data_IF_718525734542
#
_entry.id   IF_718525734542
#
_cell.length_a   1.000
_cell.length_b   1.000
_cell.length_c   1.000
_cell.angle_alpha   90.00
_cell.angle_beta   90.00
_cell.angle_gamma   90.00
#
_symmetry.space_group_name_H-M   'P 1'
#
loop_
_entity.id
_entity.type
_entity.pdbx_description
1 polymer ?
#
# COMPACT_ATOMS: atom_id res chain seq x y z
N UNK A 1 6.56 7.38 -2.77
CA UNK A 1 5.00 8.89 -2.77
C UNK A 1 5.66 10.03 -3.33
N UNK A 2 6.87 10.68 -3.17
CA UNK A 2 7.18 12.17 -3.85
C UNK A 2 8.41 11.46 -4.64
N UNK A 3 9.35 10.32 -4.77
CA UNK A 3 10.15 10.20 -5.93
C UNK A 3 10.06 10.07 -7.47
N UNK A 4 8.97 9.24 -7.43
CA UNK A 4 8.65 9.13 -8.94
C UNK A 4 7.56 10.63 -9.86
N UNK A 5 6.79 11.18 -8.87
CA UNK A 5 6.33 12.35 -9.43
C UNK A 5 7.08 13.26 -9.31
N UNK A 6 7.58 13.84 -8.38
CA UNK A 6 8.90 14.67 -9.12
C UNK A 6 9.78 14.55 -9.93
N UNK A 7 10.42 13.15 -10.43
CA UNK A 7 11.42 13.06 -10.90
C UNK A 7 10.76 12.90 -12.94
N UNK A 8 9.61 12.54 -12.47
CA UNK A 8 8.63 12.73 -13.67
C UNK A 8 8.90 14.39 -14.52
N UNK A 9 8.16 15.03 -13.29
CA UNK A 9 7.80 16.35 -13.66
C UNK A 9 9.29 17.57 -13.76
N UNK A 10 10.24 17.01 -13.30
CA UNK A 10 11.82 17.42 -13.50
C UNK A 10 12.09 17.22 -14.96
N UNK A 11 11.84 16.01 -14.95
CA UNK A 11 12.96 15.35 -16.44
C UNK A 11 12.08 16.21 -17.48
N UNK A 12 10.90 15.69 -17.47
CA UNK A 12 9.82 16.49 -18.41
C UNK A 12 9.88 17.85 -18.78
N UNK A 13 9.91 19.17 -17.40
CA UNK A 13 10.54 20.06 -18.13
C UNK A 13 12.12 20.20 -18.26
N UNK A 14 12.58 19.27 -18.46
CA UNK A 14 13.99 19.21 -18.72
C UNK A 14 14.12 19.31 -20.40
N UNK A 15 13.40 18.62 -20.79
CA UNK A 15 13.32 18.37 -22.31
C UNK A 15 12.82 19.71 -23.07
N UNK A 16 13.46 19.52 -24.09
CA UNK A 16 13.77 20.75 -25.03
C UNK A 16 12.01 20.99 -25.63
N UNK A 17 11.21 21.88 -25.43
CA UNK A 17 10.18 22.38 -26.44
C UNK A 17 9.04 21.53 -24.98
N UNK A 18 9.48 21.48 -23.94
CA UNK A 18 8.15 20.64 -23.14
C UNK A 18 8.13 21.57 -21.59
N UNK A 19 7.34 22.26 -21.55
CA UNK A 19 6.65 22.72 -20.45
C UNK A 19 5.64 22.76 -19.56
N UNK A 20 5.70 21.55 -18.94
CA UNK A 20 4.53 21.10 -17.63
C UNK A 20 4.88 21.93 -16.64
N UNK A 21 3.24 22.25 -16.53
CA UNK A 21 2.85 23.34 -15.22
C UNK A 21 2.42 22.32 -14.24
N UNK A 22 3.04 22.40 -13.02
CA UNK A 22 2.21 21.89 -11.88
C UNK A 22 0.99 21.03 -12.03
N UNK A 23 0.35 19.42 -11.83
CA UNK A 23 -0.70 19.33 -11.47
C UNK A 23 -1.06 19.86 -10.68
N UNK A 24 -2.75 19.74 -10.88
CA UNK A 24 -3.74 20.31 -10.77
C UNK A 24 -4.75 19.46 -9.41
N UNK A 25 -4.22 18.40 -9.34
CA UNK A 25 -4.19 17.33 -8.73
C UNK A 25 -3.55 15.84 -8.12
N UNK A 26 -3.31 15.50 -7.41
CA UNK A 26 -2.79 14.52 -6.66
C UNK A 26 -3.56 13.62 -6.38
N UNK A 27 -3.79 11.74 -6.62
CA UNK A 27 -4.21 10.59 -5.69
C UNK A 27 -3.02 10.12 -5.66
N UNK A 28 -3.32 10.21 -4.09
CA UNK A 28 -2.41 9.21 -3.22
C UNK A 28 -2.74 8.45 -2.53
N UNK A 29 -3.32 7.03 -3.31
CA UNK A 29 -3.10 5.75 -2.42
C UNK A 29 -2.59 5.40 -1.48
N UNK A 30 -3.68 5.02 -0.35
CA UNK A 30 -2.78 4.14 0.46
C UNK A 30 -3.58 3.23 1.20
N UNK A 31 -2.98 1.96 0.42
CA UNK A 31 -3.58 0.59 0.58
C UNK A 31 -2.74 -0.01 2.18
N UNK A 32 -3.80 -0.19 2.54
CA UNK A 32 -4.07 -0.89 4.05
C UNK A 32 -3.02 -2.21 3.82
N UNK A 33 -2.64 -2.95 3.16
CA UNK A 33 -2.47 -4.45 3.01
C UNK A 33 -1.06 -4.31 2.94
N UNK A 34 -0.53 -3.40 2.58
CA UNK A 34 1.14 -3.60 2.13
C UNK A 34 1.76 -2.20 2.54
N UNK A 35 1.19 -0.84 2.71
CA UNK A 35 2.22 0.20 2.31
C UNK A 35 3.16 0.29 3.64
N UNK A 36 2.48 -0.26 4.82
CA UNK A 36 3.49 -0.05 5.81
C UNK A 36 4.25 -0.91 6.31
N UNK A 37 3.86 -1.75 5.58
CA UNK A 37 4.79 -3.00 5.30
C UNK A 37 6.19 -2.69 4.32
N UNK A 38 5.61 -2.51 3.04
CA UNK A 38 6.83 -1.26 1.94
C UNK A 38 7.28 -0.57 2.87
N UNK A 39 7.35 0.45 3.85
CA UNK A 39 8.00 1.19 3.89
C UNK A 39 9.33 0.75 4.89
N UNK A 40 8.41 -0.18 6.09
CA UNK A 40 9.29 -0.74 7.23
C UNK A 40 10.67 -1.49 6.24
N UNK A 41 9.62 -2.24 5.36
CA UNK A 41 11.26 -2.77 4.45
C UNK A 41 11.93 -2.22 3.65
N UNK A 42 11.27 -0.65 3.13
CA UNK A 42 12.30 0.30 2.37
C UNK A 42 13.43 0.73 3.60
N UNK A 43 13.46 0.63 4.75
CA UNK A 43 13.91 1.09 6.00
C UNK A 43 14.91 0.13 6.17
N UNK A 44 14.64 -0.68 6.58
CA UNK A 44 14.75 -2.16 6.82
C UNK A 44 16.43 -2.58 5.27
N UNK A 45 15.89 -2.64 4.15
CA UNK A 45 16.91 -2.91 2.93
C UNK A 45 17.80 -1.16 2.80
N UNK A 46 17.49 -0.64 3.47
CA UNK A 46 18.74 0.49 3.57
C UNK A 46 19.91 0.74 4.87
N UNK A 47 18.78 0.33 5.78
CA UNK A 47 20.03 0.92 6.93
C UNK A 47 20.49 -0.31 7.79
N UNK A 48 19.93 -1.80 7.14
CA UNK A 48 20.34 -2.76 7.98
C UNK A 48 21.85 -3.63 7.29
N UNK A 49 22.54 -2.63 5.51
CA UNK A 49 23.78 -3.68 5.72
C UNK A 49 24.33 -2.35 5.96
N UNK A 50 24.74 -1.15 6.97
CA UNK A 50 25.11 -0.21 7.31
C UNK A 50 25.26 -0.68 8.93
N UNK A 51 24.59 -1.15 9.28
CA UNK A 51 24.76 -1.89 10.98
C UNK A 51 25.29 -3.36 11.06
N UNK A 52 26.35 -4.08 10.29
CA UNK A 52 27.10 -4.74 10.25
C UNK A 52 28.18 -5.10 11.71
N UNK A 53 27.59 -4.86 12.69
CA UNK A 53 28.00 -4.59 13.81
C UNK A 53 27.35 -5.13 15.19
N UNK A 54 27.54 -5.37 16.36
CA UNK A 54 26.51 -6.31 17.02
C UNK A 54 25.40 -5.26 17.98
N UNK A 55 25.34 -3.79 16.81
CA UNK A 55 24.51 -2.67 17.79
C UNK A 55 23.04 -2.76 16.08
N UNK A 56 22.30 -3.88 16.63
CA UNK A 56 21.31 -3.78 15.90
C UNK A 56 20.23 -2.85 16.27
N UNK A 57 20.73 -2.14 16.55
CA UNK A 57 19.69 -0.86 17.70
C UNK A 57 18.13 0.07 16.42
N UNK A 58 17.66 0.12 16.69
CA UNK A 58 16.13 1.09 16.13
C UNK A 58 16.85 1.87 15.52
N UNK A 59 16.06 1.90 14.10
CA UNK A 59 16.15 3.39 13.43
C UNK A 59 15.40 4.46 14.27
N UNK A 60 16.36 5.53 14.05
CA UNK A 60 15.79 6.73 15.16
C UNK A 60 15.18 7.11 14.26
N UNK A 61 13.62 8.51 14.48
CA UNK A 61 13.16 8.67 13.41
C UNK A 61 13.50 9.80 13.03
N UNK A 62 15.06 10.71 13.40
CA UNK A 62 16.05 11.20 13.28
C UNK A 62 16.70 10.86 12.01
N UNK A 63 17.16 9.82 12.14
CA UNK A 63 18.12 9.15 11.16
C UNK A 63 17.30 8.83 9.54
N UNK A 64 16.06 8.31 10.28
CA UNK A 64 14.81 8.00 8.70
C UNK A 64 14.75 9.60 7.96
N UNK A 65 14.82 10.48 8.97
CA UNK A 65 14.17 12.03 7.98
C UNK A 65 15.60 11.98 7.55
N UNK A 66 16.66 12.07 8.55
CA UNK A 66 18.02 12.17 7.31
C UNK A 66 18.09 11.59 6.46
N UNK A 67 17.85 10.55 5.98
CA UNK A 67 18.09 9.97 4.63
C UNK A 67 17.23 9.86 3.90
N UNK A 68 15.64 10.10 4.30
CA UNK A 68 14.58 10.75 3.22
C UNK A 68 14.74 11.97 2.93
N UNK A 69 15.76 13.02 3.34
CA UNK A 69 15.92 14.43 3.19
C UNK A 69 17.45 14.02 2.37
N UNK A 70 18.23 13.58 1.82
CA UNK A 70 19.05 12.96 1.26
C UNK A 70 18.37 12.33 -0.24
N UNK A 71 17.65 11.37 -0.21
CA UNK A 71 16.93 10.99 -0.77
C UNK A 71 16.33 12.47 -2.08
N UNK A 72 15.60 13.00 -1.07
CA UNK A 72 14.82 14.02 -1.58
C UNK A 72 15.67 14.88 -2.62
N UNK A 73 17.07 15.65 -1.56
CA UNK A 73 17.59 15.43 -2.63
C UNK A 73 18.31 15.45 -3.60
N UNK A 74 18.69 14.02 -3.57
CA UNK A 74 19.53 13.45 -4.91
C UNK A 74 18.49 13.61 -5.98
N UNK A 75 16.60 13.46 -5.95
CA UNK A 75 16.01 13.88 -6.87
C UNK A 75 16.02 15.32 -7.76
N UNK A 76 16.27 16.30 -6.53
CA UNK A 76 15.98 17.42 -6.74
C UNK A 76 17.33 18.13 -7.70
N UNK A 77 18.62 17.19 -7.53
CA UNK A 77 20.17 17.42 -8.07
C UNK A 77 20.37 16.31 -8.77
N UNK A 78 19.49 15.49 -9.27
CA UNK A 78 19.34 14.51 -10.53
C UNK A 78 19.65 15.16 -11.44
N UNK A 79 20.93 14.50 -12.26
CA UNK A 79 20.97 15.06 -14.15
C UNK A 79 20.23 14.08 -14.92
N UNK A 80 19.15 15.31 -15.46
CA UNK A 80 18.57 14.91 -15.73
C UNK A 80 18.96 15.54 -17.24
N UNK A 81 20.36 15.41 -17.54
CA UNK A 81 20.20 15.82 -18.89
C UNK A 81 21.47 14.92 -20.22
N UNK A 82 21.10 13.71 -19.55
CA UNK A 82 22.70 12.87 -20.15
C UNK A 82 22.01 11.85 -21.40
N UNK A 83 21.52 12.29 -22.38
CA UNK A 83 20.80 11.54 -23.72
C UNK A 83 20.49 12.40 -24.74
N UNK A 84 20.95 11.57 -26.15
CA UNK A 84 20.45 12.37 -27.26
C UNK A 84 19.16 11.61 -27.09
N UNK A 85 18.52 10.74 -26.77
CA UNK A 85 17.39 10.40 -26.78
C UNK A 85 16.29 11.24 -25.81
N UNK A 86 16.94 12.03 -24.96
CA UNK A 86 16.22 12.85 -24.34
C UNK A 86 14.81 13.55 -24.62
N UNK A 87 14.89 13.60 -25.78
CA UNK A 87 14.31 14.50 -27.03
C UNK A 87 13.13 13.94 -27.36
N UNK A 88 12.80 12.47 -27.19
CA UNK A 88 11.99 11.89 -27.99
C UNK A 88 11.27 10.87 -27.07
N UNK A 89 10.77 11.47 -26.21
CA UNK A 89 9.75 11.09 -25.28
C UNK A 89 8.51 10.29 -25.49
N UNK A 90 8.01 10.12 -27.03
CA UNK A 90 6.82 9.77 -27.46
C UNK A 90 7.77 8.29 -27.90
N UNK A 91 9.00 8.25 -28.60
CA UNK A 91 9.37 7.19 -29.31
C UNK A 91 10.09 6.19 -27.90
N UNK A 92 10.61 6.59 -27.02
CA UNK A 92 10.86 5.91 -25.93
C UNK A 92 9.67 5.25 -25.02
N UNK A 93 8.69 5.90 -24.63
CA UNK A 93 7.70 5.49 -24.43
C UNK A 93 6.83 4.22 -25.04
N UNK A 94 6.38 4.40 -26.44
CA UNK A 94 6.46 3.44 -27.30
C UNK A 94 7.19 2.70 -27.32
N UNK A 95 8.58 2.60 -27.46
CA UNK A 95 9.68 1.61 -27.31
C UNK A 95 9.68 0.71 -26.05
N UNK A 96 9.38 0.94 -24.76
CA UNK A 96 9.48 0.71 -24.03
C UNK A 96 7.66 0.21 -23.75
N UNK A 97 6.48 0.49 -24.38
CA UNK A 97 5.35 -0.37 -24.41
C UNK A 97 5.68 -1.84 -25.18
N UNK A 98 5.89 -1.57 -26.23
CA UNK A 98 6.50 -2.20 -26.66
C UNK A 98 7.56 -3.61 -26.06
N UNK A 99 8.72 -2.96 -25.60
CA UNK A 99 9.59 -4.12 -24.53
C UNK A 99 8.53 -4.73 -23.38
N UNK A 100 7.54 -4.14 -22.78
CA UNK A 100 6.99 -4.61 -22.06
C UNK A 100 5.87 -5.27 -22.58
N UNK A 101 5.17 -5.44 -23.90
CA UNK A 101 4.78 -6.15 -24.34
C UNK A 101 5.25 -7.45 -24.52
N UNK A 102 7.01 -7.66 -25.28
CA UNK A 102 7.25 -8.39 -25.37
C UNK A 102 7.67 -9.37 -24.10
N UNK A 103 7.67 -8.69 -23.23
CA UNK A 103 8.19 -9.11 -21.76
C UNK A 103 7.03 -9.80 -21.30
N UNK A 104 5.74 -9.30 -21.14
CA UNK A 104 4.48 -10.06 -20.76
C UNK A 104 3.97 -11.33 -21.77
N UNK A 105 4.13 -10.85 -23.17
CA UNK A 105 4.46 -12.78 -23.70
C UNK A 105 4.86 -13.56 -23.61
N UNK A 106 6.36 -12.88 -23.15
CA UNK A 106 7.32 -14.33 -22.45
C UNK A 106 6.73 -14.76 -21.35
N UNK A 107 6.20 -14.31 -20.39
CA UNK A 107 5.93 -14.41 -19.06
C UNK A 107 4.62 -15.35 -18.83
N UNK A 108 4.05 -15.32 -20.05
CA UNK A 108 2.30 -16.22 -19.61
C UNK A 108 2.65 -17.12 -19.41
N UNK A 109 4.00 -18.09 -19.30
CA UNK A 109 4.21 -19.72 -19.37
C UNK A 109 4.46 -19.41 -17.89
N UNK A 110 4.64 -18.23 -16.64
CA UNK A 110 4.74 -18.56 -15.10
C UNK A 110 3.83 -19.13 -14.46
N UNK A 111 3.32 -20.16 -14.54
CA UNK A 111 2.71 -20.66 -13.13
C UNK A 111 2.86 -20.35 -11.93
N UNK A 112 2.31 -19.14 -11.51
CA UNK A 112 2.73 -18.75 -9.97
C UNK A 112 1.46 -19.77 -9.32
N UNK A 113 2.66 -20.09 -8.00
CA UNK A 113 1.50 -20.86 -7.14
C UNK A 113 0.75 -20.18 -6.96
N UNK A 114 -0.40 -21.13 -6.45
CA UNK A 114 -1.53 -20.97 -6.22
C UNK A 114 -1.47 -20.35 -4.71
N UNK A 115 -1.87 -18.83 -4.30
CA UNK A 115 -1.65 -18.47 -3.06
C UNK A 115 -2.80 -18.44 -2.29
N UNK A 116 -3.84 -18.89 -2.93
CA UNK A 116 -5.12 -18.77 -2.09
C UNK A 116 -5.23 -20.02 -2.00
N UNK A 117 -6.18 -20.57 -1.06
CA UNK A 117 -6.24 -21.91 -1.23
C UNK A 117 -8.39 -22.15 -0.18
N UNK A 118 -8.82 -23.14 -0.55
CA UNK A 118 -10.44 -23.43 -0.21
C UNK A 118 -10.12 -24.45 0.89
N UNK A 119 -9.82 -24.39 1.92
CA UNK A 119 -10.14 -25.53 3.15
C UNK A 119 -11.31 -26.48 2.87
N UNK A 120 -11.73 -27.78 2.90
CA UNK A 120 -12.84 -27.77 2.81
C UNK A 120 -13.51 -27.13 4.33
N UNK A 121 -13.22 -26.95 5.41
CA UNK A 121 -13.35 -26.43 6.06
C UNK A 121 -13.75 -25.01 5.99
N UNK A 122 -14.39 -23.95 5.73
CA UNK A 122 -14.01 -22.87 5.58
C UNK A 122 -13.87 -21.97 7.04
N UNK A 123 -12.67 -20.94 7.09
CA UNK A 123 -11.80 -20.31 8.05
C UNK A 123 -12.25 -18.89 7.46
N UNK A 124 -12.39 -18.33 6.37
CA UNK A 124 -12.53 -16.95 6.41
C UNK A 124 -14.17 -17.34 5.71
N UNK A 125 -15.23 -16.71 6.68
CA UNK A 125 -16.37 -16.44 6.47
C UNK A 125 -16.57 -15.25 5.71
N UNK A 126 -17.37 -14.60 4.99
CA UNK A 126 -18.03 -13.23 5.01
C UNK A 126 -19.94 -13.43 4.65
N UNK A 127 -20.21 -12.32 4.92
CA UNK A 127 -21.77 -12.17 4.83
C UNK A 127 -21.76 -11.60 3.29
N UNK A 128 -22.48 -11.87 2.19
CA UNK A 128 -22.28 -11.88 1.17
C UNK A 128 -23.73 -11.89 0.40
N UNK A 129 -24.76 -11.58 -0.18
CA UNK A 129 -25.77 -11.40 -0.62
C UNK A 129 -26.70 -12.19 0.49
N UNK A 130 -26.73 -11.50 1.61
CA UNK A 130 -27.32 -12.34 2.36
C UNK A 130 -26.66 -13.66 3.20
N UNK A 131 -25.77 -14.32 2.69
CA UNK A 131 -25.30 -15.90 2.54
C UNK A 131 -23.84 -15.77 2.99
N UNK A 132 -23.80 -16.70 3.71
CA UNK A 132 -22.81 -17.33 4.46
C UNK A 132 -21.92 -17.36 3.26
N UNK A 133 -20.71 -16.89 2.95
CA UNK A 133 -20.01 -17.08 1.71
C UNK A 133 -18.39 -17.47 2.22
N UNK A 134 -17.77 -18.54 1.85
CA UNK A 134 -16.53 -19.10 2.05
C UNK A 134 -15.41 -18.19 1.24
N UNK A 135 -14.17 -17.51 1.81
CA UNK A 135 -13.18 -16.47 1.33
C UNK A 135 -12.00 -17.72 1.13
N UNK A 136 -10.61 -17.25 0.57
CA UNK A 136 -9.51 -18.27 0.68
C UNK A 136 -9.11 -17.52 1.93
N UNK A 137 -8.28 -18.60 2.38
CA UNK A 137 -6.92 -18.27 3.38
C UNK A 137 -5.81 -17.66 2.56
N UNK A 138 -5.28 -16.69 3.58
CA UNK A 138 -4.19 -15.80 3.26
C UNK A 138 -4.82 -14.80 2.92
N UNK A 139 -5.60 -13.82 3.35
CA UNK A 139 -5.71 -12.74 2.48
C UNK A 139 -5.25 -11.55 3.13
N UNK A 140 -4.65 -10.57 2.51
CA UNK A 140 -4.35 -9.51 3.50
C UNK A 140 -4.96 -8.64 4.38
N UNK A 141 -4.20 -8.40 5.40
CA UNK A 141 -4.99 -7.45 6.85
C UNK A 141 -4.46 -6.46 6.64
N UNK A 142 -4.76 -5.51 8.07
CA UNK A 142 -4.24 -4.49 8.45
C UNK A 142 -3.14 -4.77 8.86
N UNK A 143 -2.06 -3.65 8.83
CA UNK A 143 -0.74 -4.20 10.18
C UNK A 143 -0.94 -4.66 11.01
N UNK A 144 -0.22 -6.04 11.17
CA UNK A 144 -0.86 -6.64 13.03
C UNK A 144 0.92 -7.32 13.10
N UNK A 145 0.87 -7.10 14.74
CA UNK A 145 2.14 -7.15 15.59
C UNK A 145 2.74 -7.91 16.37
N UNK A 146 3.68 -8.51 15.80
CA UNK A 146 4.37 -9.43 16.85
C UNK A 146 4.44 -10.74 16.30
N UNK A 147 5.34 -11.65 16.85
CA UNK A 147 5.22 -12.76 16.30
C UNK A 147 4.57 -13.72 17.51
N UNK A 148 3.82 -14.35 17.12
CA UNK A 148 3.04 -15.37 17.96
C UNK A 148 3.66 -16.50 18.33
N UNK A 149 3.81 -17.02 19.56
CA UNK A 149 4.13 -18.59 19.98
C UNK A 149 3.86 -19.75 19.00
N UNK A 150 2.39 -19.56 18.11
CA UNK A 150 2.79 -20.35 16.73
C UNK A 150 3.66 -20.10 15.72
N UNK A 151 3.77 -19.21 15.59
CA UNK A 151 4.41 -18.49 14.67
C UNK A 151 6.20 -18.57 14.73
N UNK A 152 7.05 -18.63 15.95
CA UNK A 152 8.03 -19.20 16.52
C UNK A 152 7.83 -20.62 16.41
N UNK A 153 7.15 -21.94 16.74
CA UNK A 153 6.99 -22.73 16.22
C UNK A 153 7.23 -23.38 14.88
N UNK A 154 6.28 -22.59 13.85
CA UNK A 154 6.32 -22.52 12.44
C UNK A 154 7.40 -22.62 12.04
N UNK A 155 8.56 -21.47 12.24
CA UNK A 155 9.52 -21.13 11.92
C UNK A 155 10.49 -22.15 12.55
N UNK A 156 10.18 -22.44 13.62
CA UNK A 156 11.18 -23.40 13.73
C UNK A 156 11.36 -25.11 13.61
N UNK A 157 10.04 -25.13 12.99
CA UNK A 157 9.41 -26.53 12.15
C UNK A 157 10.52 -25.93 10.73
N UNK A 158 10.53 -25.08 10.27
CA UNK A 158 11.20 -24.66 8.82
C UNK A 158 12.25 -24.44 8.99
N UNK A 159 13.24 -24.25 10.01
CA UNK A 159 14.42 -23.95 10.09
C UNK A 159 15.30 -22.76 10.13
N UNK A 160 13.87 -22.08 10.05
CA UNK A 160 14.10 -20.15 10.21
C UNK A 160 15.26 -20.15 12.11
N UNK A 161 15.94 -19.07 11.34
CA UNK A 161 16.58 -18.84 12.69
C UNK A 161 15.63 -17.53 13.44
N UNK A 162 15.56 -17.28 14.71
CA UNK A 162 14.57 -16.23 15.26
C UNK A 162 15.26 -14.79 14.59
N UNK A 163 15.93 -14.50 14.19
CA UNK A 163 16.65 -13.43 13.54
C UNK A 163 15.63 -13.49 12.08
N UNK A 164 15.72 -14.69 11.66
CA UNK A 164 14.94 -14.84 9.65
C UNK A 164 13.14 -14.34 10.58
N UNK A 165 12.91 -14.27 11.62
CA UNK A 165 11.43 -14.79 11.98
C UNK A 165 10.71 -13.10 12.22
N UNK A 166 12.04 -12.66 12.85
CA UNK A 166 11.81 -11.34 13.15
C UNK A 166 12.25 -9.93 11.65
N UNK A 167 12.68 -10.61 10.89
CA UNK A 167 12.36 -10.16 9.32
C UNK A 167 10.89 -10.17 8.97
N UNK A 168 10.11 -10.66 9.13
CA UNK A 168 8.78 -10.83 8.36
C UNK A 168 7.64 -10.24 9.73
N UNK A 169 7.74 -9.82 10.61
CA UNK A 169 7.19 -9.18 11.54
C UNK A 169 7.24 -7.87 11.56
N UNK A 170 6.75 -6.43 11.84
CA UNK A 170 6.75 -5.53 12.13
C UNK A 170 6.65 -5.17 13.46
N UNK A 171 7.78 -4.47 14.46
CA UNK A 171 7.05 -4.32 15.78
C UNK A 171 6.45 -3.07 15.93
N UNK A 172 5.75 -2.48 16.91
CA UNK A 172 4.85 -1.11 17.00
C UNK A 172 5.94 -0.44 16.81
N UNK A 173 7.39 -0.15 17.11
CA UNK A 173 8.66 0.84 16.76
C UNK A 173 8.64 1.18 15.15
N UNK A 174 9.00 -0.13 14.21
CA UNK A 174 8.85 -0.29 13.09
C UNK A 174 7.42 0.10 12.60
N UNK A 175 6.38 -0.24 12.93
CA UNK A 175 5.05 0.33 12.47
C UNK A 175 4.81 2.03 12.25
N UNK A 176 5.49 2.69 13.78
CA UNK A 176 5.61 4.19 14.11
C UNK A 176 6.15 4.74 12.81
N UNK A 177 7.35 4.14 12.63
CA UNK A 177 8.55 4.22 11.34
C UNK A 177 7.42 4.05 9.81
N UNK A 178 7.39 3.33 9.95
CA UNK A 178 6.08 3.13 8.66
C UNK A 178 5.10 4.14 8.61
N UNK A 179 5.23 5.01 9.41
CA UNK A 179 3.68 6.17 9.40
C UNK A 179 4.79 7.16 9.04
N UNK A 180 5.52 7.46 9.79
CA UNK A 180 6.85 8.88 9.47
C UNK A 180 6.70 8.73 8.41
N UNK A 181 7.54 7.41 7.08
CA UNK A 181 7.69 7.35 6.14
C UNK A 181 6.88 8.13 5.12
N UNK A 182 5.39 7.45 5.69
CA UNK A 182 4.31 8.10 4.79
C UNK A 182 4.06 9.58 5.15
N UNK A 183 4.27 10.13 6.20
CA UNK A 183 4.33 11.55 6.83
C UNK A 183 5.10 12.12 6.48
N UNK A 184 6.53 11.89 6.15
CA UNK A 184 7.31 12.82 6.07
C UNK A 184 7.18 12.55 4.59
N UNK A 185 7.15 11.84 3.31
CA UNK A 185 6.99 11.56 2.26
C UNK A 185 5.73 12.25 1.30
N UNK A 186 4.61 12.54 2.39
CA UNK A 186 3.74 13.17 1.80
C UNK A 186 3.45 14.75 2.15
N UNK A 187 4.51 15.16 3.16
CA UNK A 187 4.72 16.30 3.44
C UNK A 187 6.00 17.23 2.37
N UNK A 188 6.23 16.60 1.95
CA UNK A 188 8.12 16.45 0.64
C UNK A 188 7.31 16.95 -0.53
N UNK A 189 6.18 15.69 -1.02
CA UNK A 189 5.36 16.24 -2.25
C UNK A 189 4.78 17.22 -2.13
N UNK A 190 3.84 17.45 -0.82
CA UNK A 190 2.59 18.43 -0.62
C UNK A 190 3.82 20.12 -0.51
N UNK A 191 4.97 20.22 -0.06
CA UNK A 191 6.16 21.35 -0.21
C UNK A 191 6.70 21.08 -1.85
N UNK A 192 6.85 20.51 -2.65
CA UNK A 192 7.29 20.54 -3.78
C UNK A 192 6.22 21.28 -4.81
N UNK A 193 4.70 20.87 -4.45
CA UNK A 193 3.67 21.12 -5.28
C UNK A 193 2.95 22.08 -4.40
N UNK A 194 3.07 23.25 -3.97
CA UNK A 194 2.03 24.16 -2.69
C UNK A 194 0.74 24.15 -3.72
N UNK A 195 0.36 24.68 -4.74
CA UNK A 195 -0.83 24.95 -5.45
C UNK A 195 -1.59 23.49 -5.82
N UNK A 196 -1.20 22.42 -5.55
CA UNK A 196 -1.84 21.01 -6.09
C UNK A 196 -2.87 20.86 -4.80
N UNK A 197 -3.91 20.26 -5.47
CA UNK A 197 -4.94 19.73 -4.40
C UNK A 197 -5.02 18.21 -4.22
N UNK A 198 -4.17 17.83 -3.10
CA UNK A 198 -3.15 16.68 -3.07
C UNK A 198 -4.79 15.79 -2.39
N UNK A 199 -4.96 14.59 -2.40
CA UNK A 199 -6.42 13.73 -1.53
C UNK A 199 -5.60 12.34 -1.40
N UNK A 200 -5.09 11.96 -0.06
CA UNK A 200 -4.72 10.90 -0.02
C UNK A 200 -6.69 9.96 0.17
N UNK A 201 -6.20 8.64 -0.57
CA UNK A 201 -6.87 7.52 -1.10
C UNK A 201 -6.89 6.55 -0.09
N UNK A 202 -7.71 6.65 1.43
CA UNK A 202 -7.30 5.12 1.51
C UNK A 202 -8.61 4.07 1.24
N UNK A 203 -7.15 2.61 1.21
CA UNK A 203 -8.17 1.16 0.40
C UNK A 203 -7.89 0.09 1.80
N UNK A 204 -8.96 -0.16 1.80
CA UNK A 204 -9.00 -1.62 2.76
C UNK A 204 -8.42 -2.89 2.11
N UNK A 205 -7.60 -3.47 3.08
CA UNK A 205 -7.27 -4.87 2.93
C UNK A 205 -8.41 -5.76 2.29
N UNK A 206 -8.45 -6.96 2.09
CA UNK A 206 -9.50 -7.66 1.79
C UNK A 206 -9.93 -8.52 3.21
N UNK A 207 -9.45 -8.48 4.08
CA UNK A 207 -10.25 -8.85 5.22
C UNK A 207 -10.77 -7.64 6.07
N UNK A 208 -10.77 -5.94 5.39
CA UNK A 208 -11.38 -5.10 5.87
C UNK A 208 -12.41 -4.68 5.42
N UNK A 209 -12.50 -5.10 3.74
CA UNK A 209 -13.02 -4.85 2.75
C UNK A 209 -14.54 -6.13 2.92
N UNK A 210 -14.86 -6.71 3.21
CA UNK A 210 -15.93 -8.00 3.17
C UNK A 210 -16.64 -7.85 5.03
N UNK A 211 -17.80 -8.03 5.29
CA UNK A 211 -18.56 -8.45 6.52
C UNK A 211 -17.62 -10.04 6.82
N UNK A 212 -16.57 -9.98 7.37
CA UNK A 212 -16.54 -11.47 7.97
C UNK A 212 -17.47 -11.88 9.47
N UNK A 213 -18.20 -12.78 8.98
CA UNK A 213 -18.79 -13.38 10.06
C UNK A 213 -18.12 -14.41 10.86
N UNK A 214 -16.91 -15.74 10.62
CA UNK A 214 -16.00 -16.08 11.17
C UNK A 214 -15.76 -15.22 12.64
N UNK A 215 -15.26 -15.96 13.71
CA UNK A 215 -14.56 -15.60 14.73
C UNK A 215 -13.01 -15.00 14.30
N UNK A 216 -12.44 -16.30 13.66
CA UNK A 216 -11.11 -15.99 13.39
C UNK A 216 -10.96 -16.22 11.53
N UNK A 217 -9.85 -15.22 11.01
CA UNK A 217 -9.86 -15.12 10.07
C UNK A 217 -8.12 -15.55 9.57
N UNK A 218 -7.71 -16.58 8.75
CA UNK A 218 -6.80 -16.61 7.92
C UNK A 218 -6.25 -15.38 6.90
N UNK A 219 -5.02 -15.21 7.51
CA UNK A 219 -4.49 -13.86 7.02
C UNK A 219 -3.20 -13.99 6.54
N UNK A 220 -2.82 -13.51 5.66
CA UNK A 220 -1.12 -13.57 5.14
C UNK A 220 -0.60 -12.67 5.55
N UNK A 221 0.48 -12.98 6.73
CA UNK A 221 1.22 -11.66 6.86
C UNK A 221 2.66 -11.87 6.05
N UNK A 222 3.77 -11.07 5.95
CA UNK A 222 4.67 -11.40 4.75
C UNK A 222 5.23 -12.37 5.08
N UNK A 223 5.43 -13.32 5.24
CA UNK A 223 5.51 -15.17 5.47
C UNK A 223 4.77 -16.09 4.35
N UNK A 224 3.71 -15.22 4.05
CA UNK A 224 2.62 -16.16 3.54
C UNK A 224 2.29 -17.48 4.35
N UNK A 225 2.14 -17.58 5.71
CA UNK A 225 2.10 -18.62 6.43
C UNK A 225 0.51 -18.82 6.77
N UNK A 226 -0.11 -20.12 6.99
CA UNK A 226 -1.13 -20.20 7.85
C UNK A 226 -1.47 -19.48 8.93
N UNK A 227 -1.83 -17.94 9.20
CA UNK A 227 -1.78 -16.96 10.27
C UNK A 227 -3.33 -16.71 10.75
N UNK A 228 -3.53 -17.04 11.95
CA UNK A 228 -4.88 -16.68 12.37
C UNK A 228 -5.16 -15.87 13.76
N UNK A 229 -6.08 -15.14 12.99
CA UNK A 229 -6.37 -13.60 13.91
C UNK A 229 -7.87 -13.79 14.51
N UNK A 230 -8.09 -13.09 15.90
CA UNK A 230 -9.68 -12.60 16.21
C UNK A 230 -10.06 -11.31 14.70
N UNK A 231 -11.48 -11.92 14.32
CA UNK A 231 -11.74 -10.48 13.59
C UNK A 231 -11.70 -9.36 14.42
N UNK A 232 -12.27 -9.35 16.11
CA UNK A 232 -12.20 -7.91 16.64
C UNK A 232 -11.09 -7.39 16.04
N UNK A 233 -9.78 -8.07 16.07
CA UNK A 233 -8.31 -7.78 16.18
C UNK A 233 -7.83 -6.80 14.63
N UNK A 234 -8.77 -7.40 13.57
CA UNK A 234 -8.87 -7.02 12.66
C UNK A 234 -8.91 -5.46 12.05
N UNK A 235 -10.63 -5.56 12.95
CA UNK A 235 -11.78 -4.18 12.94
C UNK A 235 -10.77 -3.00 13.79
N UNK A 236 -10.38 -3.48 15.04
CA UNK A 236 -9.42 -2.64 15.55
C UNK A 236 -8.36 -1.79 14.90
N UNK A 237 -7.42 -3.22 14.41
CA UNK A 237 -6.30 -2.16 13.46
C UNK A 237 -6.55 -1.25 12.01
N UNK A 238 -7.64 -1.78 11.90
CA UNK A 238 -8.21 -1.26 10.57
C UNK A 238 -8.42 0.13 10.84
N UNK A 239 -9.51 0.35 12.14
CA UNK A 239 -9.33 1.99 12.62
C UNK A 239 -8.60 2.13 13.23
N UNK A 240 -7.36 2.20 13.81
CA UNK A 240 -5.91 2.82 14.24
C UNK A 240 -5.54 2.99 12.79
N UNK A 241 -5.18 2.22 12.12
CA UNK A 241 -5.41 2.85 10.74
C UNK A 241 -4.94 3.89 9.78
N UNK A 242 -6.54 3.37 9.81
CA UNK A 242 -7.27 4.61 8.87
C UNK A 242 -7.05 6.10 9.64
N UNK A 243 -7.45 6.02 11.02
CA UNK A 243 -7.18 7.12 11.61
C UNK A 243 -5.72 7.24 11.80
N UNK A 244 -5.06 7.17 11.75
CA UNK A 244 -3.51 7.16 11.77
C UNK A 244 -3.16 8.12 10.00
N UNK A 245 -3.87 7.45 9.27
CA UNK A 245 -3.79 7.87 8.11
C UNK A 245 -4.26 9.14 7.94
N UNK A 246 -5.84 9.49 7.99
CA UNK A 246 -6.47 10.82 8.63
C UNK A 246 -5.95 11.45 9.23
N UNK A 247 -4.99 11.69 10.03
CA UNK A 247 -4.88 12.67 11.06
C UNK A 247 -3.60 13.00 10.06
N UNK A 248 -2.46 12.02 9.50
CA UNK A 248 -1.09 12.69 8.77
C UNK A 248 -1.78 13.56 8.02
N UNK A 249 -2.91 13.01 6.81
CA UNK A 249 -3.25 13.94 5.89
C UNK A 249 -4.18 15.24 6.37
N UNK A 250 -4.57 15.64 7.49
CA UNK A 250 -5.25 16.82 8.15
C UNK A 250 -3.73 17.86 8.34
N UNK A 251 -2.87 16.94 9.27
CA UNK A 251 -1.52 17.23 9.57
C UNK A 251 -0.74 18.19 8.37
N UNK A 252 -1.00 17.38 7.00
CA UNK A 252 -0.58 17.73 5.91
C UNK A 252 -0.85 18.76 5.02
N UNK A 253 -2.26 19.32 5.53
CA UNK A 253 -3.01 20.40 4.85
C UNK A 253 -3.44 19.87 3.73
N UNK A 254 -3.67 18.34 3.61
CA UNK A 254 -4.33 17.95 2.40
C UNK A 254 -5.68 17.16 2.38
N UNK A 255 -6.33 16.76 1.51
CA UNK A 255 -7.80 15.83 1.83
C UNK A 255 -7.66 14.65 2.11
N UNK A 256 -8.87 13.78 2.81
CA UNK A 256 -8.79 12.45 2.83
C UNK A 256 -9.50 11.82 2.37
N UNK A 257 -9.85 11.04 1.67
CA UNK A 257 -10.99 10.05 1.12
C UNK A 257 -10.49 8.59 2.09
N UNK A 258 -11.65 7.95 2.37
CA UNK A 258 -11.63 7.09 3.26
C UNK A 258 -12.62 6.08 2.11
N UNK A 259 -12.14 5.17 1.19
CA UNK A 259 -13.56 4.35 0.38
C UNK A 259 -14.00 2.94 0.99
N UNK A 260 -13.24 2.94 2.27
CA UNK A 260 -14.19 1.40 3.10
C UNK A 260 -15.30 1.34 3.13
N UNK A 261 -16.50 1.70 3.60
CA UNK A 261 -17.52 2.14 3.39
C UNK A 261 -18.16 1.66 1.67
N UNK A 262 -17.50 2.55 0.75
CA UNK A 262 -18.23 2.55 -0.24
C UNK A 262 -17.78 0.68 -1.06
N UNK A 263 -16.59 0.40 -1.07
CA UNK A 263 -15.80 -1.22 -1.12
C UNK A 263 -16.91 -2.00 -0.43
N UNK A 264 -17.46 -1.89 0.77
CA UNK A 264 -18.22 -2.93 2.06
C UNK A 264 -19.40 -2.57 1.43
N UNK A 265 -20.28 -2.01 0.83
CA UNK A 265 -21.56 -1.34 0.45
C UNK A 265 -21.52 -2.79 -1.00
N UNK A 266 -20.17 -2.89 -1.61
CA UNK A 266 -20.58 -3.73 -3.02
C UNK A 266 -20.06 -5.05 -2.65
N UNK A 267 -19.22 -5.46 -2.03
CA UNK A 267 -18.52 -6.44 -1.28
C UNK A 267 -19.80 -7.31 -0.29
N UNK A 268 -20.43 -6.59 -0.09
CA UNK A 268 -22.13 -7.20 0.72
C UNK A 268 -22.91 -8.06 -0.26
N UNK A 269 -22.55 -7.45 -1.73
CA UNK A 269 -23.49 -7.91 -2.62
C UNK A 269 -22.80 -8.97 -3.76
N UNK A 270 -21.17 -8.73 -3.76
CA UNK A 270 -21.22 -9.95 -4.53
C UNK A 270 -19.67 -9.19 -4.37
N UNK A 271 -18.46 -10.30 -4.62
CA UNK A 271 -16.70 -10.35 -4.78
C UNK A 271 -16.31 -9.27 -5.43
N UNK A 272 -15.58 -8.60 -4.49
CA UNK A 272 -14.66 -7.47 -5.41
C UNK A 272 -13.15 -7.53 -5.61
N UNK A 273 -12.75 -8.86 -5.12
CA UNK A 273 -11.71 -9.63 -5.38
C UNK A 273 -11.27 -11.25 -5.91
N UNK A 274 -10.26 -11.33 -6.61
CA UNK A 274 -10.50 -12.45 -6.84
C UNK A 274 -10.95 -12.87 -8.37
N UNK A 275 -11.02 -14.40 -8.89
CA UNK A 275 -10.96 -15.37 -8.50
C UNK A 275 -9.35 -15.84 -8.55
N UNK A 276 -8.79 -15.66 -9.12
CA UNK A 276 -7.38 -15.64 -9.56
C UNK A 276 -6.19 -15.16 -8.34
N UNK A 277 -6.80 -13.74 -8.38
CA UNK A 277 -6.20 -12.72 -7.60
C UNK A 277 -7.04 -12.07 -6.05
N UNK A 278 -6.32 -12.51 -5.08
CA UNK A 278 -7.45 -12.01 -3.79
C UNK A 278 -6.89 -11.02 -3.42
N UNK A 279 -5.77 -10.23 -3.55
CA UNK A 279 -5.17 -9.27 -3.14
C UNK A 279 -5.04 -8.19 -3.80
N UNK A 280 -5.88 -8.03 -5.11
CA UNK A 280 -5.86 -6.74 -6.52
C UNK A 280 -7.69 -6.96 -6.38
N UNK A 281 -8.17 -5.47 -6.52
CA UNK A 281 -9.44 -5.58 -6.83
C UNK A 281 -9.86 -6.28 -8.34
N UNK A 282 -11.53 -7.20 -8.22
CA UNK A 282 -10.99 -7.47 -9.43
C UNK A 282 -12.67 -6.39 -10.44
N UNK A 283 -13.06 -6.54 -11.06
CA UNK A 283 -13.64 -5.44 -12.16
C UNK A 283 -14.67 -4.33 -11.07
N UNK A 284 -15.35 -5.19 -10.74
CA UNK A 284 -16.57 -4.85 -9.67
C UNK A 284 -15.89 -4.28 -8.37
N UNK A 285 -14.80 -4.48 -7.84
CA UNK A 285 -14.24 -3.63 -6.71
C UNK A 285 -13.12 -2.20 -7.30
N UNK A 286 -12.88 -2.53 -8.71
CA UNK A 286 -12.40 -1.13 -9.31
C UNK A 286 -13.29 -0.50 -9.43
N UNK A 287 -14.96 -0.59 -9.97
CA UNK A 287 -15.69 0.34 -10.38
C UNK A 287 -15.88 0.66 -9.09
N UNK A 288 -16.26 -0.11 -8.15
CA UNK A 288 -16.99 0.56 -7.03
C UNK A 288 -15.75 1.55 -6.33
N UNK A 289 -14.41 1.36 -6.29
CA UNK A 289 -13.11 2.34 -6.21
C UNK A 289 -13.21 3.79 -7.02
N UNK A 290 -13.53 3.34 -7.99
CA UNK A 290 -13.53 4.98 -9.14
C UNK A 290 -14.68 5.37 -9.07
N UNK A 291 -16.08 4.57 -8.94
CA UNK A 291 -17.11 5.58 -8.78
C UNK A 291 -17.02 6.44 -7.28
N UNK A 292 -16.84 5.80 -6.23
CA UNK A 292 -16.53 6.53 -5.22
C UNK A 292 -15.52 7.60 -5.15
N UNK A 293 -14.15 7.49 -5.93
CA UNK A 293 -13.50 8.53 -6.40
C UNK A 293 -14.36 9.78 -6.92
N UNK A 294 -14.84 9.19 -8.27
CA UNK A 294 -15.55 10.65 -9.38
C UNK A 294 -16.52 10.98 -8.23
N UNK A 295 -17.24 10.00 -7.99
CA UNK A 295 -18.72 10.90 -6.72
C UNK A 295 -17.55 12.15 -6.16
N UNK A 296 -16.76 11.84 -5.42
CA UNK A 296 -15.93 13.09 -4.40
C UNK A 296 -15.31 13.88 -5.20
N UNK A 297 -14.30 13.71 -6.83
CA UNK A 297 -14.22 14.95 -7.40
C UNK A 297 -15.20 15.95 -8.15
N UNK A 298 -16.28 15.09 -8.82
CA UNK A 298 -17.28 15.64 -9.83
C UNK A 298 -18.15 16.21 -8.87
N UNK A 299 -18.64 16.02 -7.47
CA UNK A 299 -19.35 16.86 -6.82
C UNK A 299 -19.10 18.20 -6.60
N UNK A 300 -20.23 19.47 -6.79
CA UNK A 300 -20.43 20.28 -6.29
C UNK A 300 -19.78 21.14 -4.79
N UNK A 301 -18.66 22.19 -5.22
CA UNK A 301 -18.09 22.45 -3.76
C UNK A 301 -19.47 22.81 -2.96
N UNK A 302 -19.16 22.43 -1.68
CA UNK A 302 -20.47 22.63 -0.51
C UNK A 302 -21.29 21.80 0.26
N UNK A 303 -20.64 20.72 -0.28
CA UNK A 303 -21.61 18.96 0.36
C UNK A 303 -19.65 18.50 0.97
N UNK A 304 -19.64 18.38 2.69
CA UNK A 304 -18.96 17.69 3.33
C UNK A 304 -19.17 16.81 3.25
N UNK A 305 -18.25 15.08 2.80
CA UNK A 305 -18.39 14.00 3.33
C UNK A 305 -17.69 14.03 4.71
N UNK A 306 -18.01 13.43 5.33
CA UNK A 306 -17.70 13.11 6.77
C UNK A 306 -16.61 11.53 6.28
N UNK A 307 -15.75 11.57 6.12
CA UNK A 307 -14.92 9.90 6.21
C UNK A 307 -14.33 9.40 7.32
N UNK A 308 -15.10 9.21 8.17
CA UNK A 308 -14.62 8.59 9.24
C UNK A 308 -14.40 6.83 9.01
N UNK A 309 -13.28 6.53 10.37
CA UNK A 309 -12.84 5.08 9.54
C UNK A 309 -13.52 3.58 10.69
N UNK A 310 -14.86 3.97 10.35
CA UNK A 310 -16.11 2.74 11.30
C UNK A 310 -15.91 1.80 10.09
N UNK A 311 -15.62 0.63 10.74
CA UNK A 311 -15.68 -0.64 9.97
C UNK A 311 -16.91 -1.21 9.65
#
# INVERSE_FOLDING_TARGET
IWDEPITQFLYINSVKNYQLSPPKHFLVFFYEGNDIYNNVQFLRGKFLPIQKGSLKNKIALNEALAFLNLEFQNVLNGDYNRSFWKNMLFTRSLFQGISNLIKEFASLNKNSPFLFSFPKTPINLALINGKQTPLPMHLQAPPLFGSKESDRILGQKRQLTDEGLEEFYITKEEYKLGLFVFEQTLAMLAGFFPQTDIKVIFIPSPLSSYQMISPKVSYRGYMEFENFEDVAVIKRRHAELCEAIRDISVASKVSFLNSTKSLRKVASQEFIHGPADWDHFNKAGYEALSTDIAEVFLRPKGITRADNCVY
#
